data_IF_979965204246
#
_entry.id   IF_979965204246
#
_cell.length_a   1.000
_cell.length_b   1.000
_cell.length_c   1.000
_cell.angle_alpha   90.00
_cell.angle_beta   90.00
_cell.angle_gamma   90.00
#
_symmetry.space_group_name_H-M   'P 1'
#
loop_
_entity.id
_entity.type
_entity.pdbx_description
1 polymer ?
#
# COMPACT_ATOMS: atom_id res chain seq x y z
N UNK A 1 -13.73 74.60 45.63
CA UNK A 1 -15.38 74.16 45.47
C UNK A 1 -15.22 72.79 44.84
N UNK A 2 -15.75 71.97 45.45
CA UNK A 2 -16.43 70.69 45.65
C UNK A 2 -16.58 69.83 44.28
N UNK A 3 -15.91 68.80 43.61
CA UNK A 3 -16.39 67.63 43.59
C UNK A 3 -15.51 66.53 42.96
N UNK A 4 -15.93 65.81 43.82
CA UNK A 4 -15.36 63.71 43.90
C UNK A 4 -16.14 63.01 42.61
N UNK A 5 -14.46 62.18 42.22
CA UNK A 5 -15.29 60.46 42.14
C UNK A 5 -14.73 59.79 41.54
N UNK A 6 -13.85 58.50 42.35
CA UNK A 6 -13.50 57.47 41.63
C UNK A 6 -13.55 56.86 40.02
N UNK A 7 -12.82 56.07 39.58
CA UNK A 7 -12.73 54.47 40.08
C UNK A 7 -11.74 53.62 39.46
N UNK A 8 -11.30 52.71 40.03
CA UNK A 8 -9.88 51.86 39.18
C UNK A 8 -10.45 50.74 38.26
N UNK A 9 -9.37 50.74 37.68
CA UNK A 9 -9.49 49.96 36.33
C UNK A 9 -8.18 48.74 36.17
N UNK A 10 -8.02 47.63 36.78
CA UNK A 10 -6.98 46.73 36.46
C UNK A 10 -7.46 46.06 35.59
N UNK A 11 -7.02 46.29 34.02
CA UNK A 11 -7.33 45.17 32.92
C UNK A 11 -6.70 44.00 32.53
N UNK A 12 -6.27 43.09 33.23
CA UNK A 12 -5.37 42.08 33.80
C UNK A 12 -5.69 41.65 31.62
N UNK A 13 -4.26 41.78 30.67
CA UNK A 13 -4.25 40.85 29.97
C UNK A 13 -3.93 39.33 30.00
N UNK A 14 -5.28 38.77 29.73
CA UNK A 14 -5.15 37.12 29.29
C UNK A 14 -4.41 36.80 28.48
N UNK A 15 -3.09 36.46 28.47
CA UNK A 15 -2.08 35.66 27.36
C UNK A 15 -2.90 34.08 27.28
N UNK A 16 -4.22 33.95 26.25
CA UNK A 16 -4.53 33.22 26.04
C UNK A 16 -3.31 32.41 25.41
N UNK A 17 -3.53 30.98 25.69
CA UNK A 17 -2.13 29.94 24.94
C UNK A 17 -2.99 29.50 24.24
N UNK A 18 -2.65 29.76 22.94
CA UNK A 18 -3.39 29.65 21.76
C UNK A 18 -2.79 27.63 21.53
N UNK A 19 -3.18 26.72 21.78
CA UNK A 19 -3.41 24.80 21.86
C UNK A 19 -3.33 24.96 20.14
N UNK A 20 -2.04 25.03 19.49
CA UNK A 20 -2.65 24.31 17.94
C UNK A 20 -2.82 23.00 17.91
N UNK A 21 -3.62 22.60 17.46
CA UNK A 21 -3.99 21.02 17.01
C UNK A 21 -2.75 20.48 16.49
N UNK A 22 -2.11 19.34 17.26
CA UNK A 22 -1.16 18.77 16.61
C UNK A 22 -1.67 17.75 15.19
N UNK A 23 -1.07 18.10 14.09
CA UNK A 23 -1.21 17.64 12.78
C UNK A 23 -1.23 15.88 13.10
N UNK A 24 -1.94 15.46 12.78
CA UNK A 24 -2.49 14.01 12.89
C UNK A 24 -1.59 13.51 11.23
N UNK A 25 -0.75 13.49 11.35
CA UNK A 25 0.00 12.71 10.40
C UNK A 25 0.00 10.92 10.07
N UNK A 26 -0.84 11.07 9.53
CA UNK A 26 -0.84 9.43 8.98
C UNK A 26 0.97 8.78 8.84
N UNK A 27 1.31 8.35 9.64
CA UNK A 27 2.80 8.16 9.68
C UNK A 27 2.51 7.18 8.58
N UNK A 28 2.89 7.57 7.46
CA UNK A 28 3.64 6.62 6.65
C UNK A 28 4.78 6.02 6.87
N UNK A 29 4.90 4.59 7.18
CA UNK A 29 6.12 3.81 7.23
C UNK A 29 6.78 3.75 6.01
N UNK A 30 8.51 4.38 5.74
CA UNK A 30 9.00 4.08 5.10
C UNK A 30 9.93 2.72 5.14
N UNK A 31 10.16 1.83 4.48
CA UNK A 31 10.59 0.14 4.41
C UNK A 31 11.84 0.38 3.85
N UNK A 32 13.11 -0.08 4.51
CA UNK A 32 14.65 0.18 3.72
C UNK A 32 14.87 -1.27 4.11
N UNK A 33 14.42 -2.33 4.48
CA UNK A 33 14.92 -3.40 4.78
C UNK A 33 13.78 -4.43 5.25
N UNK A 34 13.59 -5.15 6.65
CA UNK A 34 12.85 -6.15 6.95
C UNK A 34 11.84 -5.93 8.11
N UNK A 35 10.37 -6.35 8.09
CA UNK A 35 9.65 -6.01 9.10
C UNK A 35 8.82 -7.16 9.34
N UNK A 36 9.14 -7.63 10.00
CA UNK A 36 8.33 -8.55 10.61
C UNK A 36 7.18 -8.66 11.52
N UNK A 37 6.36 -9.53 12.35
CA UNK A 37 4.77 -8.91 12.52
C UNK A 37 4.99 -8.59 13.57
N UNK A 38 4.65 -6.93 13.00
CA UNK A 38 4.33 -5.56 13.21
C UNK A 38 2.96 -5.33 12.33
N UNK A 39 2.49 -4.59 13.08
CA UNK A 39 1.32 -3.16 12.63
C UNK A 39 1.68 -1.75 11.91
N UNK A 40 1.55 -1.75 11.14
CA UNK A 40 2.16 -0.02 10.08
C UNK A 40 0.77 0.52 9.86
N UNK A 41 0.64 1.86 9.52
CA UNK A 41 -0.63 2.32 9.05
C UNK A 41 -0.38 2.27 7.21
N UNK A 42 0.20 3.35 6.73
CA UNK A 42 0.70 2.71 5.14
C UNK A 42 2.21 2.87 5.41
N UNK A 43 2.71 2.37 4.01
CA UNK A 43 3.96 1.65 4.30
C UNK A 43 4.36 1.82 2.61
N UNK A 44 5.72 2.83 2.48
CA UNK A 44 6.44 2.95 1.17
C UNK A 44 7.37 2.03 1.18
N UNK A 45 8.25 1.75 -0.01
CA UNK A 45 9.45 0.66 -0.19
C UNK A 45 10.08 1.99 -1.27
N UNK A 46 10.92 2.97 -0.89
CA UNK A 46 11.50 4.05 -1.85
C UNK A 46 12.06 3.48 -2.78
N UNK A 47 12.41 4.23 -3.38
CA UNK A 47 13.53 3.80 -5.04
C UNK A 47 14.19 2.95 -4.64
N UNK A 48 14.76 2.14 -5.52
CA UNK A 48 16.20 1.58 -5.40
C UNK A 48 15.94 0.57 -4.40
N UNK A 49 15.13 0.73 -2.63
CA UNK A 49 15.54 0.00 -1.54
C UNK A 49 14.82 -1.62 -1.77
N UNK A 50 15.14 -2.14 -0.93
CA UNK A 50 14.50 -3.83 -0.64
C UNK A 50 13.65 -3.43 1.07
N UNK A 51 12.30 -3.75 1.02
CA UNK A 51 11.39 -4.08 1.44
C UNK A 51 11.41 -5.74 1.88
N UNK A 52 11.15 -6.37 3.12
CA UNK A 52 10.96 -7.42 3.40
C UNK A 52 9.82 -7.37 4.40
N UNK A 53 8.78 -7.80 3.46
CA UNK A 53 7.84 -7.85 4.82
C UNK A 53 7.12 -9.73 5.35
N UNK A 54 6.89 -9.88 6.80
CA UNK A 54 7.13 -11.19 6.97
C UNK A 54 6.17 -11.26 8.22
N UNK A 55 4.67 -11.70 8.02
CA UNK A 55 3.30 -11.59 9.00
C UNK A 55 3.38 -10.03 9.35
N UNK A 56 3.41 -9.04 8.93
CA UNK A 56 3.46 -7.40 8.86
C UNK A 56 1.95 -7.81 8.34
N UNK A 57 1.03 -6.46 9.34
CA UNK A 57 0.08 -6.36 8.88
C UNK A 57 -0.20 -4.66 8.84
N UNK A 58 -0.57 -4.17 7.56
CA UNK A 58 -0.59 -2.66 6.82
C UNK A 58 -1.75 -2.50 6.49
N UNK A 59 -2.72 -1.16 7.65
CA UNK A 59 -3.72 -0.74 8.06
C UNK A 59 -4.01 -0.12 6.78
N UNK A 60 -3.23 0.46 6.01
CA UNK A 60 -3.59 1.37 5.01
C UNK A 60 -3.12 1.04 3.40
N UNK A 61 -1.99 1.34 2.63
CA UNK A 61 -1.60 0.96 0.99
C UNK A 61 -0.51 0.51 1.53
N UNK A 62 0.50 -0.20 0.40
CA UNK A 62 1.67 -0.63 0.47
C UNK A 62 2.21 0.36 -1.22
N UNK A 63 2.98 1.11 -0.97
CA UNK A 63 3.48 1.83 -2.14
C UNK A 63 4.72 1.22 -2.63
N UNK A 64 5.33 0.41 -3.78
CA UNK A 64 6.58 0.28 -4.02
C UNK A 64 6.81 1.28 -5.18
N UNK A 65 8.07 1.96 -4.80
CA UNK A 65 8.76 2.87 -6.24
C UNK A 65 9.27 2.16 -7.21
N UNK A 66 10.01 3.01 -7.89
CA UNK A 66 11.02 2.83 -8.98
C UNK A 66 12.20 1.84 -8.81
N UNK A 67 12.37 0.78 -9.50
CA UNK A 67 13.47 0.19 -8.88
C UNK A 67 13.58 -0.28 -7.96
N UNK A 68 11.99 -0.59 -6.98
CA UNK A 68 12.46 -1.04 -5.75
C UNK A 68 12.07 -2.48 -5.57
N UNK A 69 12.52 -3.10 -4.69
CA UNK A 69 11.82 -4.72 -4.33
C UNK A 69 10.91 -4.67 -3.11
N UNK A 70 9.81 -5.38 -2.86
CA UNK A 70 9.18 -5.74 -2.29
C UNK A 70 8.63 -7.10 -1.72
N UNK A 71 9.48 -8.09 -0.82
CA UNK A 71 9.18 -9.53 -0.61
C UNK A 71 8.12 -8.93 0.17
N UNK A 72 6.99 -9.63 0.37
CA UNK A 72 5.65 -9.77 1.08
C UNK A 72 5.55 -11.16 1.19
N UNK A 73 5.18 -11.68 2.72
CA UNK A 73 5.08 -12.42 2.86
C UNK A 73 4.16 -12.78 3.86
N UNK A 74 2.98 -14.07 3.82
CA UNK A 74 1.98 -14.38 4.73
C UNK A 74 1.52 -12.76 5.65
N UNK A 75 1.42 -11.46 4.86
CA UNK A 75 1.24 -10.38 5.15
C UNK A 75 -0.50 -10.04 4.87
N UNK A 76 -0.78 -9.18 5.43
CA UNK A 76 -2.38 -8.62 5.82
C UNK A 76 -2.11 -7.47 5.26
N UNK A 77 -3.00 -6.41 3.95
CA UNK A 77 -2.96 -5.17 3.82
C UNK A 77 -4.16 -5.15 3.65
N UNK A 78 -5.09 -4.00 4.21
CA UNK A 78 -5.93 -3.62 4.41
C UNK A 78 -6.41 -3.31 3.33
N UNK A 79 -5.67 -1.78 2.66
CA UNK A 79 -6.16 -1.14 1.36
C UNK A 79 -5.18 -2.20 0.39
N UNK A 80 -4.52 -1.60 -0.47
CA UNK A 80 -3.67 -1.62 -1.90
C UNK A 80 -2.48 -2.02 -1.61
N UNK A 81 -1.93 -3.30 -2.92
CA UNK A 81 -0.18 -3.40 -2.77
C UNK A 81 -0.24 -2.59 -4.70
N UNK A 82 0.33 -1.18 -4.33
CA UNK A 82 0.18 -0.92 -5.46
C UNK A 82 1.81 -0.33 -5.88
N UNK A 83 2.36 -0.39 -7.21
CA UNK A 83 3.43 -0.29 -7.69
C UNK A 83 3.31 0.35 -8.88
N UNK A 84 4.31 1.34 -9.46
CA UNK A 84 4.75 1.37 -10.70
C UNK A 84 5.98 1.72 -10.63
N UNK A 85 7.05 1.15 -11.69
CA UNK A 85 8.14 0.50 -12.05
C UNK A 85 8.98 0.06 -11.22
N UNK A 86 8.51 -0.75 -10.33
CA UNK A 86 9.44 -1.94 -9.54
C UNK A 86 10.35 -3.23 -10.26
N UNK A 87 11.55 -3.23 -9.81
CA UNK A 87 12.29 -4.29 -10.15
C UNK A 87 11.28 -5.32 -10.22
N UNK A 88 11.66 -5.88 -8.70
CA UNK A 88 10.76 -6.76 -8.54
C UNK A 88 9.64 -7.46 -7.51
N UNK A 89 8.43 -7.44 -7.20
CA UNK A 89 7.89 -7.55 -6.63
C UNK A 89 6.80 -9.20 -6.29
N UNK A 90 6.83 -9.58 -5.58
CA UNK A 90 6.46 -11.03 -4.53
C UNK A 90 5.94 -10.59 -3.27
N UNK A 91 3.93 -10.73 -3.72
CA UNK A 91 3.30 -10.86 -2.68
C UNK A 91 2.14 -12.72 -2.80
N UNK A 92 3.05 -13.15 -1.67
CA UNK A 92 2.85 -15.02 -1.50
C UNK A 92 1.96 -15.15 0.07
N UNK A 93 0.87 -16.29 -0.21
CA UNK A 93 -0.17 -16.50 1.41
C UNK A 93 -0.16 -15.54 1.97
N UNK A 94 -0.60 -14.50 1.26
CA UNK A 94 -1.45 -12.92 2.18
C UNK A 94 -3.08 -13.00 1.69
N UNK A 95 -3.22 -11.98 2.68
CA UNK A 95 -4.80 -11.65 2.59
C UNK A 95 -4.66 -9.76 2.51
N UNK A 96 -5.03 -9.77 0.87
CA UNK A 96 -5.66 -7.85 0.60
C UNK A 96 -6.75 -8.13 0.51
N UNK A 97 -7.19 -6.80 1.30
CA UNK A 97 -8.34 -5.97 1.15
C UNK A 97 -8.94 -5.23 0.07
N UNK A 98 -8.16 -4.86 -0.32
CA UNK A 98 -8.01 -4.08 -1.52
C UNK A 98 -7.58 -4.66 -2.96
N UNK A 99 -7.04 -4.28 -3.52
CA UNK A 99 -6.43 -4.87 -4.96
C UNK A 99 -4.93 -4.67 -5.11
N UNK A 100 -4.17 -5.31 -5.72
CA UNK A 100 -2.88 -5.51 -6.14
C UNK A 100 -2.93 -4.60 -8.07
N UNK A 101 -1.98 -4.24 -7.56
CA UNK A 101 -1.38 -3.20 -8.75
C UNK A 101 -0.40 -3.12 -9.06
N UNK A 102 0.36 -3.77 -10.03
CA UNK A 102 1.42 -3.77 -10.67
C UNK A 102 2.22 -3.52 -11.78
N UNK A 103 2.05 -2.07 -12.03
CA UNK A 103 2.65 -1.63 -13.79
C UNK A 103 4.47 -1.28 -13.89
N UNK A 104 4.28 -1.24 -14.85
CA UNK A 104 4.99 -0.50 -15.83
C UNK A 104 6.95 -1.09 -15.04
N UNK A 105 6.57 -2.51 -14.13
CA UNK A 105 7.90 -3.03 -13.93
C UNK A 105 8.40 -4.31 -14.30
N UNK A 106 8.94 -5.07 -13.60
CA UNK A 106 10.53 -5.66 -13.87
C UNK A 106 9.65 -7.32 -13.52
N UNK A 107 9.98 -7.49 -12.66
CA UNK A 107 9.34 -9.29 -12.44
C UNK A 107 8.21 -9.34 -11.25
N UNK A 108 7.28 -10.17 -11.67
CA UNK A 108 6.16 -10.20 -10.49
C UNK A 108 5.39 -12.01 -9.90
N UNK A 109 5.78 -11.77 -9.11
CA UNK A 109 4.89 -13.27 -8.32
C UNK A 109 3.86 -13.11 -7.64
N UNK A 110 3.04 -13.38 -7.62
CA UNK A 110 1.62 -13.18 -7.07
C UNK A 110 0.99 -14.88 -6.77
N UNK A 111 0.85 -15.56 -5.64
CA UNK A 111 0.81 -16.71 -5.65
C UNK A 111 0.12 -16.85 -4.08
N UNK A 112 -0.96 -17.96 -4.13
CA UNK A 112 -1.69 -18.08 -2.56
C UNK A 112 -2.30 -17.19 -1.93
N UNK A 113 -2.64 -15.95 -2.26
CA UNK A 113 -3.21 -14.79 -2.28
C UNK A 113 -5.08 -14.86 -1.55
N UNK A 114 -5.30 -14.11 -1.13
CA UNK A 114 -7.01 -13.99 -0.60
C UNK A 114 -6.43 -12.51 -1.20
N UNK A 115 -7.63 -11.74 -2.28
CA UNK A 115 -7.35 -10.41 -2.64
C UNK A 115 -8.88 -10.03 -3.04
N UNK A 116 -9.33 -9.03 -2.34
CA UNK A 116 -10.64 -8.54 -1.75
C UNK A 116 -11.55 -7.43 -3.26
N UNK A 117 -10.32 -6.95 -4.05
CA UNK A 117 -11.37 -6.44 -5.54
C UNK A 117 -10.09 -7.50 -6.32
N UNK A 118 -9.32 -6.52 -7.13
CA UNK A 118 -8.96 -6.97 -8.31
C UNK A 118 -7.41 -7.33 -8.13
N UNK A 119 -7.09 -7.60 -9.41
CA UNK A 119 -5.37 -8.31 -9.69
C UNK A 119 -5.35 -7.29 -10.72
N UNK A 120 -4.02 -6.73 -11.06
CA UNK A 120 -4.08 -5.74 -12.47
C UNK A 120 -2.23 -5.83 -12.61
N UNK A 121 -2.15 -6.51 -13.33
CA UNK A 121 -0.87 -6.55 -13.98
C UNK A 121 -0.67 -6.15 -15.58
N UNK A 122 0.46 -4.85 -15.38
CA UNK A 122 0.27 -4.03 -16.73
C UNK A 122 1.47 -3.40 -17.57
N UNK A 123 2.00 -3.80 -18.76
CA UNK A 123 3.24 -3.38 -18.88
C UNK A 123 4.87 -3.50 -18.60
N UNK A 124 4.26 -4.86 -17.55
CA UNK A 124 5.56 -5.25 -17.00
C UNK A 124 6.80 -6.05 -18.04
N UNK A 125 8.04 -5.97 -17.54
CA UNK A 125 9.08 -6.48 -18.15
C UNK A 125 9.28 -7.76 -17.30
N UNK A 126 10.01 -8.76 -17.85
CA UNK A 126 10.29 -10.13 -17.19
C UNK A 126 9.43 -10.84 -16.81
N UNK A 127 9.59 -11.82 -15.87
CA UNK A 127 8.82 -13.39 -15.84
C UNK A 127 7.76 -12.39 -14.69
N UNK A 128 6.20 -13.18 -15.20
CA UNK A 128 5.23 -12.59 -14.23
C UNK A 128 4.57 -13.87 -14.13
N UNK A 129 4.62 -14.39 -12.88
CA UNK A 129 3.62 -15.60 -12.45
C UNK A 129 2.47 -15.29 -11.33
N UNK A 130 1.45 -15.79 -11.67
CA UNK A 130 0.24 -15.33 -11.51
C UNK A 130 -0.44 -17.04 -10.98
N UNK A 131 -0.58 -17.55 -9.71
CA UNK A 131 -1.10 -18.22 -9.39
C UNK A 131 -1.71 -18.87 -8.19
N UNK A 132 -3.04 -19.67 -8.25
CA UNK A 132 -3.75 -19.96 -6.79
C UNK A 132 -3.98 -18.91 -5.85
N UNK A 133 -4.90 -18.07 -6.49
CA UNK A 133 -5.43 -17.06 -6.20
C UNK A 133 -6.73 -17.00 -5.99
N UNK A 134 -7.07 -16.43 -4.51
CA UNK A 134 -8.42 -16.18 -5.09
C UNK A 134 -8.82 -15.26 -4.93
N UNK A 135 -9.35 -14.52 -6.04
CA UNK A 135 -9.47 -13.28 -6.25
C UNK A 135 -11.36 -12.88 -6.17
N UNK A 136 -11.82 -12.04 -5.50
CA UNK A 136 -12.99 -11.60 -5.42
C UNK A 136 -13.74 -10.62 -7.16
N UNK A 137 -12.62 -9.77 -7.00
CA UNK A 137 -12.82 -8.92 -8.40
C UNK A 137 -12.41 -9.41 -9.53
N UNK A 138 -11.70 -9.34 -10.52
CA UNK A 138 -11.13 -9.24 -11.40
C UNK A 138 -10.00 -10.22 -11.18
N UNK A 139 -9.44 -10.34 -12.82
CA UNK A 139 -7.89 -10.99 -13.04
C UNK A 139 -7.57 -10.37 -14.36
N UNK A 140 -6.65 -9.03 -14.47
CA UNK A 140 -6.42 -8.45 -15.94
C UNK A 140 -5.38 -8.10 -16.17
N UNK A 141 -4.68 -8.51 -17.11
CA UNK A 141 -3.53 -8.34 -17.74
C UNK A 141 -2.99 -7.75 -18.96
N UNK A 142 -2.34 -7.03 -19.01
CA UNK A 142 -2.33 -6.36 -20.71
C UNK A 142 -1.22 -5.85 -20.72
N UNK A 143 -0.23 -5.78 -22.04
CA UNK A 143 0.86 -5.66 -22.40
C UNK A 143 2.20 -5.94 -21.83
N UNK A 144 2.10 -6.82 -21.20
CA UNK A 144 3.27 -7.82 -20.27
C UNK A 144 3.93 -8.57 -21.47
N UNK A 145 5.03 -8.53 -21.11
CA UNK A 145 6.22 -9.33 -22.07
C UNK A 145 7.12 -9.96 -21.20
N UNK A 146 7.36 -11.24 -21.40
CA UNK A 146 6.40 -11.93 -21.44
C UNK A 146 5.01 -11.98 -20.92
N UNK A 147 4.23 -12.63 -21.75
CA UNK A 147 2.81 -12.65 -21.31
C UNK A 147 3.03 -13.43 -19.79
N UNK A 148 1.55 -13.10 -18.64
CA UNK A 148 2.05 -13.53 -17.59
C UNK A 148 1.44 -15.07 -17.81
N UNK A 149 2.30 -16.02 -17.00
CA UNK A 149 2.05 -17.64 -16.66
C UNK A 149 1.39 -17.97 -14.99
N UNK A 150 0.99 -19.26 -15.42
CA UNK A 150 0.38 -19.54 -13.62
C UNK A 150 -0.73 -20.14 -14.12
N UNK A 151 -1.73 -20.73 -13.00
CA UNK A 151 -3.22 -21.68 -13.17
C UNK A 151 -3.60 -21.58 -11.44
N UNK A 152 -4.84 -22.25 -11.28
CA UNK A 152 -5.31 -22.53 -10.28
C UNK A 152 -6.22 -21.16 -9.61
N UNK A 153 -5.72 -20.41 -10.22
CA UNK A 153 -6.69 -18.73 -10.06
C UNK A 153 -8.01 -19.05 -9.61
N UNK A 154 -8.78 -18.72 -8.85
CA UNK A 154 -10.41 -18.84 -8.66
C UNK A 154 -10.69 -17.32 -8.32
N UNK A 155 -11.74 -16.89 -9.79
CA UNK A 155 -11.85 -15.19 -9.70
C UNK A 155 -13.33 -14.99 -10.14
N UNK A 156 -13.59 -14.28 -8.82
CA UNK A 156 -15.24 -14.24 -9.14
C UNK A 156 -15.97 -13.34 -10.00
N UNK A 157 -15.13 -12.33 -10.75
CA UNK A 157 -15.30 -11.68 -11.67
C UNK A 157 -14.45 -12.32 -12.79
N UNK A 158 -13.95 -11.34 -13.93
CA UNK A 158 -13.26 -11.95 -14.87
C UNK A 158 -11.92 -12.30 -15.58
N UNK A 159 -11.32 -13.08 -16.19
CA UNK A 159 -10.19 -12.98 -16.87
C UNK A 159 -9.69 -12.71 -17.50
N UNK A 160 -8.82 -11.78 -17.99
CA UNK A 160 -9.00 -10.97 -19.38
C UNK A 160 -7.89 -11.15 -19.84
N UNK A 161 -7.58 -10.21 -21.02
CA UNK A 161 -6.50 -10.29 -21.92
C UNK A 161 -5.59 -11.31 -21.94
N UNK A 162 -4.14 -10.96 -21.59
CA UNK A 162 -3.01 -12.22 -20.91
C UNK A 162 -3.94 -13.14 -20.40
N UNK A 163 -4.17 -13.12 -19.42
CA UNK A 163 -4.54 -13.78 -18.14
C UNK A 163 -5.97 -14.61 -18.20
N UNK A 164 -6.84 -14.48 -19.52
CA UNK A 164 -8.23 -15.27 -19.87
C UNK A 164 -8.00 -16.79 -19.68
N UNK A 165 -6.64 -16.97 -19.52
CA UNK A 165 -6.40 -18.64 -19.31
C UNK A 165 -5.58 -19.31 -18.13
N UNK A 166 -5.53 -18.38 -17.59
CA UNK A 166 -4.71 -18.56 -15.71
C UNK A 166 -5.69 -19.25 -14.34
#
# INVERSE_FOLDING_TARGET
MKRTLTALGVGSLLLGTLSLPGAASAEERTCRGTINAATVDNLRVPSGALCTLNGTTVKGTVKVETNARLSANSIRVVGNVQSEGHDWVKVVSSRIGGSIQLKQGGDVNVRSNRVGQDVQIFTNRGTKTISNNRINGNLQCKSNVPAPVGGGNVVGGNKEDQCRRL
#
